data_IF_510026287692
#
_entry.id   IF_510026287692
#
_cell.length_a   1.000
_cell.length_b   1.000
_cell.length_c   1.000
_cell.angle_alpha   90.00
_cell.angle_beta   90.00
_cell.angle_gamma   90.00
#
_symmetry.space_group_name_H-M   'P 1'
#
loop_
_entity.id
_entity.type
_entity.pdbx_description
1 polymer ?
#
# COMPACT_ATOMS: atom_id res chain seq x y z
N UNK A 1 -21.63 5.08 0.56
CA UNK A 1 -20.50 5.41 2.19
C UNK A 1 -19.93 6.71 1.73
N UNK A 2 -19.73 7.97 2.12
CA UNK A 2 -19.09 9.22 2.21
C UNK A 2 -17.33 8.58 2.21
N UNK A 3 -16.65 9.09 1.46
CA UNK A 3 -15.08 8.47 1.94
C UNK A 3 -14.80 9.72 3.59
N UNK A 4 -13.92 9.31 4.16
CA UNK A 4 -13.10 9.80 5.03
C UNK A 4 -11.65 10.56 4.75
N UNK A 5 -11.98 11.79 5.00
CA UNK A 5 -10.30 12.32 4.29
C UNK A 5 -9.87 13.47 5.24
N UNK A 6 -8.61 12.57 6.20
CA UNK A 6 -7.95 13.84 7.05
C UNK A 6 -7.02 14.36 6.22
N UNK A 7 -7.18 15.95 6.73
CA UNK A 7 -6.16 17.00 6.05
C UNK A 7 -5.45 17.71 7.44
N UNK A 8 -3.96 17.63 7.08
CA UNK A 8 -3.31 17.74 8.13
C UNK A 8 -2.27 18.86 7.71
N UNK A 9 -2.60 20.63 8.24
CA UNK A 9 -1.43 21.33 7.41
C UNK A 9 -2.02 22.34 8.41
N UNK A 10 -0.77 23.06 8.55
CA UNK A 10 -0.67 24.69 9.51
C UNK A 10 -1.28 25.87 9.47
N UNK A 11 -1.77 25.75 7.66
CA UNK A 11 -2.20 27.04 7.21
C UNK A 11 -3.73 27.10 7.39
N UNK A 12 -4.18 27.91 8.01
CA UNK A 12 -5.82 27.85 8.32
C UNK A 12 -7.10 27.67 7.03
N UNK A 13 -5.88 28.96 5.92
CA UNK A 13 -6.56 29.66 4.91
C UNK A 13 -6.36 28.05 4.03
N UNK A 14 -5.46 27.27 4.44
CA UNK A 14 -5.59 25.93 3.10
C UNK A 14 -6.07 24.96 3.73
N UNK A 15 -6.35 24.69 4.66
CA UNK A 15 -7.42 24.00 5.69
C UNK A 15 -9.02 23.96 5.51
N UNK A 16 -9.15 25.53 5.55
CA UNK A 16 -10.42 26.00 5.25
C UNK A 16 -10.55 25.40 3.60
N UNK A 17 -10.30 26.55 2.91
CA UNK A 17 -10.54 26.12 1.22
C UNK A 17 -10.18 24.48 1.28
N UNK A 18 -9.76 23.79 1.42
CA UNK A 18 -9.68 21.67 1.10
C UNK A 18 -10.45 21.37 1.28
N UNK A 19 -11.48 21.93 3.15
CA UNK A 19 -12.29 21.19 3.28
C UNK A 19 -13.60 21.58 2.96
N UNK A 20 -13.69 22.70 2.77
CA UNK A 20 -14.94 23.47 1.94
C UNK A 20 -15.32 23.08 0.60
N UNK A 21 -13.88 22.78 -0.43
CA UNK A 21 -14.43 22.15 -2.03
C UNK A 21 -14.60 20.08 -1.80
N UNK A 22 -13.77 19.50 -0.77
CA UNK A 22 -13.71 18.39 -0.46
C UNK A 22 -15.24 18.02 0.11
N UNK A 23 -15.79 18.64 0.83
CA UNK A 23 -17.19 18.51 1.64
C UNK A 23 -18.17 18.44 0.38
N UNK A 24 -18.03 19.94 0.08
CA UNK A 24 -19.01 19.92 -1.32
C UNK A 24 -19.34 19.27 -1.97
N UNK A 25 -18.03 18.35 -2.61
CA UNK A 25 -17.67 17.36 -3.51
C UNK A 25 -18.24 15.77 -2.85
N UNK A 26 -18.95 15.90 -1.34
CA UNK A 26 -19.34 15.04 -0.76
C UNK A 26 -18.87 14.36 -0.28
N UNK A 27 -17.05 14.47 0.30
CA UNK A 27 -16.20 13.86 1.16
C UNK A 27 -16.47 14.12 2.53
N UNK A 28 -16.54 13.23 3.71
CA UNK A 28 -16.32 13.37 5.27
C UNK A 28 -15.02 14.04 5.19
N UNK A 29 -14.98 15.29 5.70
CA UNK A 29 -13.59 15.82 6.08
C UNK A 29 -13.21 16.47 7.24
N UNK A 30 -11.59 15.58 7.90
CA UNK A 30 -11.33 16.16 9.02
C UNK A 30 -10.24 16.64 9.32
N UNK A 31 -9.99 17.85 9.79
CA UNK A 31 -8.59 18.71 9.48
C UNK A 31 -7.69 18.41 10.90
N UNK A 32 -6.38 18.86 10.72
CA UNK A 32 -5.46 18.79 12.03
C UNK A 32 -4.35 19.99 11.77
N UNK A 33 -4.04 20.78 13.06
CA UNK A 33 -3.04 21.93 12.67
C UNK A 33 -1.61 21.56 12.95
N UNK A 34 -1.43 20.16 13.40
CA UNK A 34 -0.37 19.49 13.80
C UNK A 34 -0.05 18.16 13.35
N UNK A 35 1.22 17.62 13.80
CA UNK A 35 1.36 15.94 14.08
C UNK A 35 0.44 15.48 15.06
N UNK A 36 0.92 16.03 15.75
CA UNK A 36 0.15 15.39 17.68
C UNK A 36 -1.50 15.22 17.38
N UNK A 37 -1.93 16.16 16.97
CA UNK A 37 -3.71 16.13 16.71
C UNK A 37 -3.91 15.49 15.56
N UNK A 38 -3.40 15.64 14.22
CA UNK A 38 -3.16 14.41 13.07
C UNK A 38 -3.09 13.14 13.57
N UNK A 39 -2.35 12.78 14.25
CA UNK A 39 -2.27 11.15 14.78
C UNK A 39 -3.46 11.06 15.97
N UNK A 40 -4.61 12.11 16.66
CA UNK A 40 -5.46 12.06 17.35
C UNK A 40 -6.43 11.66 16.22
N UNK A 41 -6.58 12.24 15.42
CA UNK A 41 -7.67 12.72 14.33
C UNK A 41 -7.74 10.99 13.30
N UNK A 42 -6.41 10.55 13.34
CA UNK A 42 -5.96 9.31 12.31
C UNK A 42 -6.43 8.23 13.19
N UNK A 43 -6.37 8.24 14.51
CA UNK A 43 -7.11 7.09 15.23
C UNK A 43 -8.01 6.79 15.31
N UNK A 44 -8.81 8.20 15.77
CA UNK A 44 -10.60 8.38 15.70
C UNK A 44 -11.29 8.19 14.99
N UNK A 45 -11.48 8.98 13.67
CA UNK A 45 -11.81 8.54 12.93
C UNK A 45 -11.60 7.52 11.81
N UNK A 46 -10.45 7.10 11.53
CA UNK A 46 -9.97 6.00 10.51
C UNK A 46 -10.31 6.62 9.02
N UNK A 47 -9.22 7.50 8.58
CA UNK A 47 -9.84 7.88 7.40
C UNK A 47 -9.05 6.85 6.02
N UNK A 48 -9.89 7.25 5.34
CA UNK A 48 -9.24 6.34 4.02
C UNK A 48 -8.36 7.19 3.17
N UNK A 49 -8.00 8.17 3.43
CA UNK A 49 -6.84 9.08 3.04
C UNK A 49 -6.75 10.11 3.48
N UNK A 50 -5.14 10.37 3.88
CA UNK A 50 -4.52 11.76 4.27
C UNK A 50 -3.92 12.43 3.23
N UNK A 51 -4.57 13.31 3.67
CA UNK A 51 -3.52 14.81 2.98
C UNK A 51 -2.78 15.68 3.84
N UNK A 52 -1.65 15.50 3.61
CA UNK A 52 -0.23 15.66 4.83
C UNK A 52 0.52 16.64 4.37
N UNK A 53 0.76 18.09 4.97
CA UNK A 53 1.61 18.89 4.79
C UNK A 53 3.34 18.39 5.46
N UNK A 54 4.04 18.47 4.85
CA UNK A 54 5.65 18.30 5.15
C UNK A 54 6.26 19.06 6.24
N UNK A 55 5.65 20.35 6.02
CA UNK A 55 6.12 21.68 7.33
C UNK A 55 5.37 21.70 8.27
N UNK A 56 5.13 21.04 9.41
CA UNK A 56 4.37 21.23 9.66
C UNK A 56 5.23 21.41 11.36
N UNK A 57 4.27 22.30 12.79
CA UNK A 57 4.93 23.27 13.51
C UNK A 57 5.57 22.10 14.85
N UNK A 58 5.51 21.17 14.90
CA UNK A 58 5.74 20.20 16.33
C UNK A 58 6.20 19.01 15.54
N UNK A 59 6.07 18.09 14.33
CA UNK A 59 6.86 17.23 13.88
C UNK A 59 6.73 17.23 12.01
N UNK A 60 8.03 16.81 11.83
CA UNK A 60 8.15 17.37 10.36
C UNK A 60 6.94 15.90 9.30
N UNK A 61 6.38 16.36 8.58
CA UNK A 61 5.50 15.12 7.94
C UNK A 61 6.12 14.15 7.22
N UNK A 62 7.21 13.98 7.41
CA UNK A 62 8.03 12.32 6.51
C UNK A 62 8.02 11.47 7.57
N UNK A 63 8.34 12.32 9.21
CA UNK A 63 8.48 11.44 10.40
C UNK A 63 7.33 11.37 10.87
N UNK A 64 5.92 11.81 10.57
CA UNK A 64 4.50 11.84 10.93
C UNK A 64 4.21 10.57 9.75
N UNK A 65 4.93 10.63 8.76
CA UNK A 65 4.13 9.60 7.60
C UNK A 65 4.69 8.04 8.26
N UNK A 66 6.19 8.01 8.32
CA UNK A 66 6.64 6.79 9.10
C UNK A 66 5.72 6.37 10.18
N UNK A 67 5.45 7.30 10.96
CA UNK A 67 4.55 6.91 12.51
C UNK A 67 3.00 6.26 12.03
N UNK A 68 2.33 7.01 11.43
CA UNK A 68 1.47 6.36 10.68
C UNK A 68 1.59 4.91 10.24
N UNK A 69 2.52 4.77 9.71
CA UNK A 69 2.85 3.75 8.39
C UNK A 69 3.15 2.34 9.43
N UNK A 70 3.72 2.62 10.86
CA UNK A 70 4.15 1.55 12.03
C UNK A 70 2.64 0.69 12.28
N UNK A 71 1.54 1.56 11.72
CA UNK A 71 -0.01 1.20 12.49
C UNK A 71 -0.78 1.05 11.61
N UNK A 72 -0.65 1.81 10.46
CA UNK A 72 -1.82 1.67 9.30
C UNK A 72 -1.16 1.45 8.09
N UNK A 73 -1.78 1.09 6.72
CA UNK A 73 -1.34 1.33 6.18
C UNK A 73 -2.19 2.38 4.87
N UNK A 74 -3.43 3.27 5.70
CA UNK A 74 -4.02 4.25 5.07
C UNK A 74 -3.15 5.46 3.98
N UNK A 75 -3.89 5.26 2.87
CA UNK A 75 -2.87 6.40 1.64
C UNK A 75 -2.73 7.25 2.08
N UNK A 76 -1.08 7.91 2.09
CA UNK A 76 -1.12 9.52 2.35
C UNK A 76 -0.91 9.88 1.05
N UNK A 77 -0.91 11.14 0.91
CA UNK A 77 -0.71 12.28 -0.24
C UNK A 77 0.23 13.28 0.57
N UNK A 78 1.46 13.92 0.09
CA UNK A 78 1.90 14.98 0.32
C UNK A 78 1.20 16.31 0.21
N UNK A 79 0.85 17.35 0.56
CA UNK A 79 0.69 18.82 0.33
C UNK A 79 1.66 19.69 1.10
N UNK A 80 2.85 19.68 -0.11
CA UNK A 80 4.00 21.01 0.33
C UNK A 80 4.48 21.46 -0.27
N UNK A 81 5.10 22.35 0.09
CA UNK A 81 6.10 23.66 -0.75
C UNK A 81 7.65 23.52 -1.13
N UNK A 82 7.77 21.74 -0.52
CA UNK A 82 8.98 21.11 -0.98
C UNK A 82 8.71 20.65 -2.47
N UNK A 83 9.40 21.11 -3.30
CA UNK A 83 9.02 20.54 -4.57
C UNK A 83 9.87 19.97 -5.25
N UNK A 84 11.12 20.07 -5.01
CA UNK A 84 12.50 19.13 -5.14
C UNK A 84 12.63 18.08 -6.03
N UNK A 85 13.11 17.65 -6.46
CA UNK A 85 13.28 15.47 -6.97
C UNK A 85 14.00 15.07 -5.89
N UNK A 86 14.46 15.14 -5.00
CA UNK A 86 15.12 15.01 -3.69
C UNK A 86 14.38 14.83 -2.82
N UNK A 87 13.30 15.63 -3.01
CA UNK A 87 12.08 15.79 -1.68
C UNK A 87 11.01 14.70 -1.93
N UNK A 88 10.53 14.72 -3.02
CA UNK A 88 9.45 14.10 -4.27
C UNK A 88 9.98 12.43 -3.80
N UNK A 89 11.55 12.18 -4.24
CA UNK A 89 11.93 10.47 -4.07
C UNK A 89 12.11 10.27 -2.88
N UNK A 90 12.52 10.97 -1.45
CA UNK A 90 12.70 10.95 -0.68
C UNK A 90 11.17 10.58 0.55
N UNK A 91 10.09 11.29 -0.22
CA UNK A 91 8.94 10.78 0.33
C UNK A 91 8.22 9.70 -0.27
N UNK A 92 8.18 9.21 -1.68
CA UNK A 92 8.19 8.32 -2.14
C UNK A 92 8.55 6.81 -1.14
N UNK A 93 10.21 6.82 -1.18
CA UNK A 93 10.97 5.94 -0.26
C UNK A 93 10.30 5.61 0.86
N UNK A 94 9.38 6.53 1.92
CA UNK A 94 8.63 6.42 3.06
C UNK A 94 7.55 5.74 2.88
N UNK A 95 7.05 5.28 1.77
CA UNK A 95 5.56 4.36 1.45
C UNK A 95 4.73 5.66 2.01
N UNK A 96 4.96 6.83 1.08
CA UNK A 96 3.97 8.03 0.48
C UNK A 96 3.12 7.09 -0.51
N UNK A 97 1.97 7.72 -0.85
CA UNK A 97 1.22 7.02 -2.24
C UNK A 97 1.06 8.17 -3.45
N UNK A 98 1.35 9.25 -3.01
CA UNK A 98 1.51 10.59 -3.87
C UNK A 98 2.02 11.97 -3.41
N UNK A 99 2.11 12.62 -4.06
CA UNK A 99 3.33 14.56 -3.92
C UNK A 99 2.04 15.51 -4.64
N UNK A 100 1.88 16.64 -3.55
CA UNK A 100 1.10 17.69 -4.67
C UNK A 100 1.68 18.52 -4.08
N UNK A 101 2.48 19.27 -5.00
CA UNK A 101 3.68 20.89 -4.71
C UNK A 101 2.80 21.72 -4.51
N UNK A 102 2.29 22.67 -3.41
CA UNK A 102 1.84 24.05 -3.62
C UNK A 102 2.84 24.60 -4.61
N UNK A 103 2.33 25.92 -5.41
CA UNK A 103 0.81 25.94 -5.52
C UNK A 103 0.15 24.90 -6.39
N UNK A 104 -0.99 24.58 -6.19
CA UNK A 104 -2.12 23.16 -6.91
C UNK A 104 -2.96 23.79 -7.21
N UNK A 105 -4.03 23.07 -8.55
CA UNK A 105 -4.89 23.70 -8.58
C UNK A 105 -6.06 22.59 -8.00
N UNK A 106 -7.48 22.70 -8.07
CA UNK A 106 -8.18 22.12 -7.37
C UNK A 106 -8.77 20.88 -8.34
N UNK A 107 -8.26 21.02 -9.72
CA UNK A 107 -8.63 19.61 -10.44
C UNK A 107 -7.48 18.89 -10.17
N UNK A 108 -6.52 19.56 -10.08
CA UNK A 108 -5.28 18.11 -9.53
C UNK A 108 -5.72 17.71 -8.69
N UNK A 109 -6.14 17.95 -7.10
CA UNK A 109 -5.78 17.75 -6.18
C UNK A 109 -7.31 16.39 -6.06
N UNK A 110 -8.43 16.97 -6.46
CA UNK A 110 -9.13 15.80 -7.41
C UNK A 110 -9.25 14.80 -7.80
N UNK A 111 -8.12 15.12 -8.88
CA UNK A 111 -7.40 13.91 -10.01
C UNK A 111 -6.98 12.61 -9.04
N UNK A 112 -6.02 13.24 -8.03
CA UNK A 112 -5.50 12.69 -7.58
C UNK A 112 -5.57 11.61 -6.32
N UNK A 113 -6.99 12.25 -5.93
CA UNK A 113 -7.78 11.72 -4.82
C UNK A 113 -8.73 10.87 -5.15
N UNK A 114 -9.20 10.70 -6.14
CA UNK A 114 -9.75 10.07 -7.00
C UNK A 114 -9.52 9.03 -7.56
N UNK A 115 -8.17 9.12 -8.08
CA UNK A 115 -6.91 7.65 -8.78
C UNK A 115 -6.96 7.00 -7.27
N UNK A 116 -6.47 7.70 -6.18
CA UNK A 116 -6.23 6.68 -4.84
C UNK A 116 -7.20 5.95 -4.50
N UNK A 117 -8.23 6.58 -4.41
CA UNK A 117 -9.55 6.27 -3.63
C UNK A 117 -10.05 5.12 -4.42
N UNK A 118 -9.86 5.28 -5.82
CA UNK A 118 -10.33 3.83 -7.09
C UNK A 118 -9.05 2.79 -6.30
N UNK A 119 -8.02 3.44 -6.28
CA UNK A 119 -7.13 1.80 -6.09
C UNK A 119 -7.29 1.72 -5.02
N UNK A 120 -7.90 1.97 -3.98
CA UNK A 120 -8.04 1.45 -2.25
C UNK A 120 -9.86 0.81 -2.66
N UNK A 121 -10.55 1.11 -2.82
CA UNK A 121 -11.78 0.64 -3.49
C UNK A 121 -11.85 -0.46 -4.39
N UNK A 122 -10.59 -0.61 -5.32
CA UNK A 122 -10.40 -2.14 -6.38
C UNK A 122 -9.81 -2.69 -5.59
N UNK A 123 -8.60 -2.29 -4.11
CA UNK A 123 -8.17 -3.20 -3.19
C UNK A 123 -9.02 -4.09 -2.65
N UNK A 124 -9.94 -3.43 -1.70
CA UNK A 124 -10.85 -3.54 -1.17
C UNK A 124 -11.98 -4.46 -1.48
N UNK A 125 -12.46 -4.41 -3.06
CA UNK A 125 -13.09 -5.04 -3.59
C UNK A 125 -12.58 -6.76 -3.72
N UNK A 126 -11.18 -6.83 -3.85
CA UNK A 126 -10.39 -8.27 -4.01
C UNK A 126 -9.67 -8.14 -2.52
N UNK A 127 -10.16 -8.14 -1.20
CA UNK A 127 -9.64 -8.76 0.38
C UNK A 127 -9.48 -9.82 0.25
N UNK A 128 -10.04 -10.68 -0.31
CA UNK A 128 -9.36 -11.92 -0.67
C UNK A 128 -9.50 -12.39 -2.24
N UNK A 129 -8.13 -12.95 -2.26
CA UNK A 129 -7.61 -13.51 -3.55
C UNK A 129 -7.43 -15.15 -3.26
N UNK A 130 -8.29 -15.86 -4.93
CA UNK A 130 -8.26 -17.46 -4.61
C UNK A 130 -7.65 -17.96 -5.81
N UNK A 131 -6.97 -19.13 -5.84
CA UNK A 131 -6.68 -20.07 -6.70
C UNK A 131 -6.56 -21.61 -6.23
N UNK A 132 -7.73 -22.58 -6.85
CA UNK A 132 -8.24 -23.42 -6.30
C UNK A 132 -8.30 -23.25 -5.07
N UNK A 133 -8.12 -24.11 -3.81
CA UNK A 133 -8.24 -24.35 -2.84
C UNK A 133 -7.89 -23.40 -1.82
N UNK A 134 -6.86 -22.47 -2.44
CA UNK A 134 -6.02 -21.41 -1.35
C UNK A 134 -6.49 -20.09 -1.53
N UNK A 135 -7.18 -19.78 -0.04
CA UNK A 135 -7.81 -18.33 -0.14
C UNK A 135 -6.79 -17.13 0.82
N UNK A 136 -6.35 -16.00 0.25
CA UNK A 136 -5.14 -15.42 0.73
C UNK A 136 -6.44 -13.65 1.26
N UNK A 137 -6.70 -13.93 2.46
CA UNK A 137 -7.17 -12.55 3.13
C UNK A 137 -6.00 -11.33 3.24
N UNK A 138 -6.08 -10.38 1.85
CA UNK A 138 -4.95 -9.77 2.14
C UNK A 138 -5.58 -8.52 3.74
N UNK A 139 -6.82 -8.41 4.05
CA UNK A 139 -6.63 -7.69 5.25
C UNK A 139 -5.73 -7.63 6.59
N UNK A 140 -6.47 -9.39 7.07
CA UNK A 140 -5.82 -9.99 7.91
C UNK A 140 -4.46 -10.58 7.56
N UNK A 141 -4.05 -10.51 6.21
CA UNK A 141 -2.78 -11.57 6.06
C UNK A 141 -2.91 -12.72 6.53
N UNK A 142 -3.86 -13.35 6.54
CA UNK A 142 -4.07 -15.09 6.72
C UNK A 142 -4.61 -15.94 5.31
N UNK A 143 -3.88 -16.92 5.09
CA UNK A 143 -3.76 -17.61 4.41
C UNK A 143 -4.32 -19.12 4.86
N UNK A 144 -5.79 -19.56 3.81
CA UNK A 144 -6.68 -20.71 4.40
C UNK A 144 -6.42 -21.66 2.69
N UNK A 145 -6.49 -22.82 3.15
CA UNK A 145 -6.18 -24.42 2.34
C UNK A 145 -7.48 -24.64 2.80
N UNK A 146 -8.11 -25.07 1.91
CA UNK A 146 -9.77 -25.67 2.00
C UNK A 146 -10.18 -25.10 3.33
N UNK A 147 -10.34 -24.22 3.93
CA UNK A 147 -10.43 -23.87 5.24
C UNK A 147 -9.45 -23.95 6.37
N UNK A 148 -8.84 -24.74 6.76
CA UNK A 148 -7.55 -24.63 7.46
C UNK A 148 -6.68 -23.20 6.94
N UNK A 149 -6.13 -22.64 7.99
CA UNK A 149 -5.07 -21.64 8.05
C UNK A 149 -3.85 -22.35 7.88
N UNK A 150 -3.28 -21.81 7.08
CA UNK A 150 -1.75 -22.45 6.68
C UNK A 150 -0.96 -20.80 7.32
N UNK A 151 0.21 -21.16 7.93
CA UNK A 151 0.99 -19.77 8.78
C UNK A 151 2.34 -20.03 7.50
N UNK A 152 1.93 -18.47 7.39
CA UNK A 152 3.34 -18.28 6.41
C UNK A 152 4.68 -17.53 7.11
N UNK A 153 5.65 -17.33 6.51
CA UNK A 153 6.86 -16.75 6.69
C UNK A 153 6.60 -15.72 6.05
N UNK A 154 7.09 -14.48 6.12
CA UNK A 154 6.67 -13.26 5.57
C UNK A 154 6.68 -13.04 3.87
N UNK A 155 8.42 -13.19 3.41
CA UNK A 155 8.70 -14.09 2.66
C UNK A 155 7.56 -14.86 1.47
N UNK A 156 7.21 -15.87 2.20
CA UNK A 156 6.20 -16.81 1.43
C UNK A 156 5.00 -16.38 1.05
N UNK A 157 4.72 -15.36 2.53
CA UNK A 157 3.32 -14.49 1.94
C UNK A 157 3.20 -13.65 0.49
N UNK A 158 4.60 -12.97 0.56
CA UNK A 158 4.68 -12.25 -0.37
C UNK A 158 4.58 -12.78 -1.87
N UNK A 159 5.67 -13.93 -1.66
CA UNK A 159 6.05 -14.66 -2.63
C UNK A 159 4.09 -14.71 -3.46
N UNK A 160 3.40 -15.67 -2.74
CA UNK A 160 1.97 -16.17 -2.67
C UNK A 160 1.68 -15.04 -3.33
N UNK A 161 1.36 -14.39 -2.28
CA UNK A 161 0.46 -13.07 -2.78
C UNK A 161 0.78 -12.37 -4.38
N UNK A 162 1.98 -12.29 -4.62
CA UNK A 162 1.96 -11.92 -6.30
C UNK A 162 2.18 -12.49 -7.19
N UNK A 163 2.28 -13.97 -6.74
CA UNK A 163 1.62 -15.24 -8.23
C UNK A 163 0.18 -14.96 -7.88
N UNK A 164 -0.80 -15.04 -6.97
CA UNK A 164 -1.99 -14.92 -6.73
C UNK A 164 -2.66 -13.38 -7.91
N UNK A 165 -1.81 -12.76 -7.75
CA UNK A 165 -2.11 -11.07 -8.12
C UNK A 165 -2.03 -11.34 -9.30
N UNK A 166 -1.17 -11.89 -10.18
CA UNK A 166 -0.57 -12.08 -11.32
C UNK A 166 -0.75 -13.87 -12.03
N UNK A 167 -1.87 -14.42 -11.94
CA UNK A 167 -2.20 -15.97 -12.22
C UNK A 167 -1.85 -15.81 -13.87
N UNK A 168 -1.18 -17.23 -14.11
CA UNK A 168 -0.56 -17.91 -15.51
C UNK A 168 0.14 -16.61 -15.73
N UNK A 169 1.04 -16.00 -15.40
CA UNK A 169 2.12 -15.04 -15.94
C UNK A 169 3.35 -15.69 -15.22
N UNK A 170 3.78 -15.92 -16.70
CA UNK A 170 5.71 -16.47 -15.69
C UNK A 170 6.34 -15.47 -15.23
N UNK A 171 7.23 -15.45 -14.51
CA UNK A 171 7.98 -14.39 -13.12
C UNK A 171 9.11 -15.41 -13.00
N UNK A 172 10.30 -14.56 -13.93
CA UNK A 172 11.80 -15.01 -13.65
C UNK A 172 12.56 -14.85 -11.42
N UNK A 173 13.50 -15.60 -11.88
CA UNK A 173 13.72 -15.66 -10.49
C UNK A 173 14.32 -14.07 -9.89
N UNK A 174 14.76 -13.63 -10.76
CA UNK A 174 15.06 -11.81 -10.68
C UNK A 174 14.19 -11.10 -10.76
N UNK A 175 13.15 -11.47 -11.67
CA UNK A 175 11.79 -10.59 -11.08
C UNK A 175 11.23 -10.73 -9.87
N UNK A 176 11.15 -12.04 -9.57
CA UNK A 176 10.46 -12.23 -8.26
C UNK A 176 11.21 -11.77 -7.15
N UNK A 177 13.01 -12.06 -6.96
CA UNK A 177 13.95 -11.48 -6.04
C UNK A 177 13.85 -9.77 -5.97
N UNK A 178 14.17 -9.22 -6.89
CA UNK A 178 13.73 -7.30 -7.13
C UNK A 178 12.14 -7.46 -6.50
N UNK A 179 11.78 -7.46 -7.10
CA UNK A 179 9.91 -7.74 -6.09
C UNK A 179 9.85 -7.60 -4.85
N UNK A 180 10.40 -9.21 -4.21
CA UNK A 180 10.45 -9.02 -3.11
C UNK A 180 11.22 -8.80 -2.09
N UNK A 181 12.69 -8.75 -2.69
CA UNK A 181 13.58 -8.51 -1.12
C UNK A 181 14.18 -6.94 -1.98
N UNK A 182 13.75 -6.35 -2.62
CA UNK A 182 14.42 -4.91 -3.51
C UNK A 182 15.71 -5.56 -4.94
N UNK A 183 15.87 -4.02 -5.58
CA UNK A 183 17.08 -3.71 -5.90
C UNK A 183 18.19 -3.81 -5.62
N UNK A 184 18.30 -3.88 -4.34
CA UNK A 184 19.55 -3.68 -3.56
C UNK A 184 20.13 -4.91 -2.86
N UNK A 185 19.05 -5.89 -2.76
CA UNK A 185 19.40 -7.32 -2.40
C UNK A 185 20.68 -8.13 -3.28
N UNK A 186 22.01 -7.79 -2.57
CA UNK A 186 22.84 -8.50 -2.64
C UNK A 186 23.21 -10.05 -2.56
N UNK A 187 22.21 -10.92 -2.54
CA UNK A 187 21.50 -12.24 -2.17
C UNK A 187 21.99 -13.02 -3.59
N UNK A 188 21.76 -14.29 -3.28
CA UNK A 188 21.81 -15.01 -4.52
C UNK A 188 20.14 -15.59 -4.91
N UNK A 189 20.09 -15.76 -6.22
CA UNK A 189 18.86 -16.14 -6.73
C UNK A 189 18.64 -17.42 -6.43
N UNK A 190 19.29 -18.18 -5.83
CA UNK A 190 18.89 -19.60 -5.41
C UNK A 190 17.18 -19.26 -3.93
N UNK A 191 17.65 -18.35 -3.20
CA UNK A 191 16.86 -17.69 -2.12
C UNK A 191 15.45 -17.79 -2.44
N UNK A 192 15.36 -17.18 -3.85
CA UNK A 192 13.76 -17.58 -4.41
C UNK A 192 13.23 -19.15 -4.38
N UNK A 193 14.35 -20.04 -5.25
CA UNK A 193 13.93 -21.56 -5.39
C UNK A 193 13.95 -22.16 -3.69
N UNK A 194 14.48 -21.19 -2.45
CA UNK A 194 13.93 -21.99 -1.22
C UNK A 194 13.00 -21.99 -0.57
N UNK A 195 12.61 -20.54 -0.75
CA UNK A 195 10.98 -20.07 -0.25
C UNK A 195 10.06 -20.57 -1.28
N UNK A 196 10.03 -21.02 -2.46
CA UNK A 196 9.38 -21.61 -3.35
C UNK A 196 9.16 -22.99 -2.60
N UNK A 197 10.40 -23.72 -2.36
CA UNK A 197 10.15 -24.45 -1.86
C UNK A 197 9.18 -25.01 -0.40
N UNK A 198 9.49 -24.22 0.09
CA UNK A 198 9.07 -24.07 1.52
C UNK A 198 7.92 -24.21 1.69
N UNK A 199 7.38 -22.65 0.50
CA UNK A 199 6.32 -22.03 0.64
C UNK A 199 4.80 -23.61 -0.58
N UNK A 200 5.19 -24.09 -1.56
CA UNK A 200 4.59 -25.42 -1.87
C UNK A 200 4.52 -26.13 -0.58
N UNK A 201 5.78 -26.95 0.24
CA UNK A 201 5.25 -27.52 1.67
C UNK A 201 4.44 -27.01 2.59
N UNK A 202 4.34 -25.98 2.87
CA UNK A 202 3.32 -25.42 3.44
C UNK A 202 1.71 -25.30 3.06
N UNK A 203 1.68 -25.01 1.72
CA UNK A 203 0.35 -25.75 0.86
C UNK A 203 -0.06 -26.71 0.88
N UNK A 204 0.69 -27.91 0.94
CA UNK A 204 0.72 -29.01 0.73
C UNK A 204 0.32 -29.77 -0.61
N UNK A 205 -0.81 -30.70 -0.89
CA UNK A 205 -1.47 -30.50 -2.31
C UNK A 205 -1.52 -29.60 -3.40
N UNK A 206 -2.11 -28.56 -2.39
CA UNK A 206 -2.39 -26.95 -3.42
C UNK A 206 -0.69 -26.34 -3.58
N UNK A 207 0.20 -26.64 -2.99
CA UNK A 207 1.41 -26.72 -3.51
C UNK A 207 2.00 -26.88 -5.22
N UNK A 208 0.98 -27.73 -5.54
CA UNK A 208 1.81 -28.27 -6.78
C UNK A 208 0.79 -26.69 -7.68
N UNK A 209 0.50 -26.23 -7.93
CA UNK A 209 -0.49 -25.00 -8.26
C UNK A 209 0.97 -23.86 -8.67
N UNK A 210 1.64 -23.44 -7.32
CA UNK A 210 3.36 -23.27 -7.85
C UNK A 210 3.75 -23.86 -8.84
N UNK A 211 3.69 -23.30 -10.29
CA UNK A 211 4.52 -24.81 -11.30
C UNK A 211 5.22 -23.72 -11.80
N UNK A 212 6.94 -25.18 -11.96
CA UNK A 212 8.04 -24.35 -12.26
C UNK A 212 8.19 -24.37 -14.04
N UNK A 213 8.53 -23.52 -14.59
CA UNK A 213 8.75 -22.99 -16.27
C UNK A 213 10.00 -23.11 -15.93
N UNK A 214 10.96 -24.41 -16.46
CA UNK A 214 12.11 -24.39 -16.60
C UNK A 214 12.58 -23.93 -17.04
N UNK A 215 13.97 -23.16 -17.04
CA UNK A 215 14.62 -21.66 -17.70
C UNK A 215 14.04 -20.72 -17.80
N UNK A 216 12.61 -20.65 -17.10
CA UNK A 216 12.07 -19.13 -17.35
C UNK A 216 11.66 -18.12 -15.67
N UNK A 217 11.29 -19.63 -14.64
CA UNK A 217 10.87 -18.94 -13.34
C UNK A 217 9.64 -19.75 -12.75
N UNK A 218 8.68 -18.84 -12.20
CA UNK A 218 7.72 -19.39 -11.73
C UNK A 218 6.44 -19.04 -11.64
N UNK A 219 5.33 -19.67 -12.17
CA UNK A 219 3.93 -18.76 -12.12
C UNK A 219 2.87 -19.63 -11.06
N UNK A 220 1.92 -19.22 -10.67
CA UNK A 220 0.80 -20.21 -10.10
C UNK A 220 -0.51 -19.97 -11.20
N UNK A 221 -1.15 -21.21 -11.02
CA UNK A 221 -2.74 -21.25 -11.75
C UNK A 221 -3.68 -22.11 -11.03
N UNK A 222 -4.95 -21.76 -11.56
CA UNK A 222 -5.98 -22.40 -11.26
C UNK A 222 -6.46 -23.68 -11.17
N UNK A 223 -5.50 -24.20 -12.73
CA UNK A 223 -5.41 -25.53 -13.32
C UNK A 223 -4.66 -26.53 -12.37
#
# INVERSE_FOLDING_TARGET
MSHRILLIDDEDDILEFIRYNLTKAGYEVYTARNGAEGLQQAAAHRPHLILLDVMLPDIDGFTLCRMIRKKDMVPIVFLTAKGSEEDILWGYGLGCDDYIVKPFSLATLYAKILAILRRTKQENQKETITCGAIRMDKQSCQVFVKEREVQLQNKQYEILRFLMEHKNIVWSRDALLNHIWGYDYMGIDRVVDNQIKKLRNALGEEGKRIQTVVGRGYKISDA
#
